data_IF_259558010135
#
_entry.id   IF_259558010135
#
_cell.length_a   1.000
_cell.length_b   1.000
_cell.length_c   1.000
_cell.angle_alpha   90.00
_cell.angle_beta   90.00
_cell.angle_gamma   90.00
#
_symmetry.space_group_name_H-M   'P 1'
#
loop_
_entity.id
_entity.type
_entity.pdbx_description
1 polymer ?
#
# COMPACT_ATOMS: atom_id res chain seq x y z
N UNK A 1 80.70 25.91 -33.20
CA UNK A 1 80.68 24.96 -32.40
C UNK A 1 80.32 23.71 -31.90
N UNK A 2 80.85 22.70 -32.60
CA UNK A 2 80.33 21.11 -32.37
C UNK A 2 80.65 20.49 -31.32
N UNK A 3 79.56 20.09 -30.85
CA UNK A 3 79.88 19.30 -29.40
C UNK A 3 80.28 17.97 -29.86
N UNK A 4 81.59 17.49 -30.13
CA UNK A 4 81.98 15.98 -30.12
C UNK A 4 81.27 15.21 -28.98
N UNK A 5 80.45 14.70 -29.08
CA UNK A 5 80.10 13.70 -28.04
C UNK A 5 80.67 12.25 -28.13
N UNK A 6 82.14 12.42 -27.94
CA UNK A 6 83.26 11.41 -27.91
C UNK A 6 82.09 10.53 -27.15
N UNK A 7 82.22 9.03 -27.23
CA UNK A 7 81.73 7.56 -27.20
C UNK A 7 83.09 7.70 -25.79
N UNK A 8 82.04 8.55 -24.44
CA UNK A 8 82.35 7.59 -23.23
C UNK A 8 82.47 6.23 -22.64
N UNK A 9 83.53 5.51 -23.52
CA UNK A 9 83.67 4.36 -23.08
C UNK A 9 83.81 4.03 -21.53
N UNK A 10 82.61 3.73 -20.94
CA UNK A 10 82.60 2.85 -19.69
C UNK A 10 83.82 2.25 -19.12
N UNK A 11 84.55 2.67 -18.40
CA UNK A 11 86.03 1.52 -17.88
C UNK A 11 85.30 0.56 -18.05
N UNK A 12 86.01 -0.49 -18.33
CA UNK A 12 85.15 -1.95 -18.32
C UNK A 12 86.05 -2.40 -16.73
N UNK A 13 86.35 -1.38 -15.89
CA UNK A 13 86.99 -1.99 -14.68
C UNK A 13 86.13 -1.61 -13.66
N UNK A 14 85.22 -2.98 -13.75
CA UNK A 14 84.67 -3.73 -13.25
C UNK A 14 85.07 -3.46 -11.15
N UNK A 15 86.01 -3.04 -11.04
CA UNK A 15 86.73 -2.44 -9.60
C UNK A 15 86.00 -2.51 -8.37
N UNK A 16 85.23 -1.41 -9.34
CA UNK A 16 83.91 -1.09 -8.21
C UNK A 16 83.29 -2.05 -7.51
N UNK A 17 82.48 -3.55 -8.47
CA UNK A 17 82.15 -4.49 -8.29
C UNK A 17 82.22 -4.72 -7.11
N UNK A 18 83.48 -5.65 -7.44
CA UNK A 18 84.52 -5.77 -6.13
C UNK A 18 84.77 -5.58 -5.02
N UNK A 19 83.86 -3.90 -4.69
CA UNK A 19 83.89 -3.50 -3.21
C UNK A 19 82.72 -3.39 -2.63
N UNK A 20 81.63 -4.22 -3.69
CA UNK A 20 80.31 -4.25 -3.09
C UNK A 20 80.06 -5.52 -2.01
N UNK A 21 79.34 -5.38 -0.90
CA UNK A 21 79.27 -6.96 -0.19
C UNK A 21 78.82 -7.89 -1.37
N UNK A 22 79.20 -9.00 -1.73
CA UNK A 22 78.75 -9.86 -2.74
C UNK A 22 77.32 -10.77 -2.31
N UNK A 23 76.77 -10.16 -1.21
CA UNK A 23 75.41 -10.72 -0.64
C UNK A 23 74.16 -9.70 -0.48
N UNK A 24 73.32 -9.95 -0.90
CA UNK A 24 72.04 -9.17 -0.87
C UNK A 24 71.75 -8.51 0.61
N UNK A 25 71.81 -7.33 0.67
CA UNK A 25 71.44 -7.24 2.25
C UNK A 25 70.20 -6.86 2.78
N UNK A 26 69.46 -6.84 1.28
CA UNK A 26 67.85 -6.98 1.95
C UNK A 26 67.39 -8.25 1.96
N UNK A 27 67.15 -8.61 3.28
CA UNK A 27 66.30 -9.87 3.70
C UNK A 27 64.61 -9.38 3.79
N UNK A 28 63.77 -9.99 2.69
CA UNK A 28 62.55 -9.91 2.57
C UNK A 28 61.61 -10.81 3.56
N UNK A 29 60.66 -10.93 4.37
CA UNK A 29 60.18 -11.85 5.21
C UNK A 29 59.81 -13.03 4.09
N UNK A 30 59.24 -14.28 4.48
CA UNK A 30 59.21 -15.71 3.83
C UNK A 30 57.69 -15.10 3.08
N UNK A 31 57.05 -14.79 1.82
CA UNK A 31 55.89 -14.58 1.46
C UNK A 31 55.77 -13.17 0.76
N UNK A 32 56.54 -12.53 0.84
CA UNK A 32 56.41 -10.79 0.98
C UNK A 32 55.98 -10.41 -0.70
N UNK A 33 56.76 -11.25 -1.81
CA UNK A 33 56.87 -11.25 -3.21
C UNK A 33 55.58 -11.58 -3.82
N UNK A 34 55.07 -12.70 -2.99
CA UNK A 34 53.24 -13.45 -3.17
C UNK A 34 52.47 -12.99 -3.35
N UNK A 35 52.26 -11.98 -1.92
CA UNK A 35 51.03 -10.94 -1.55
C UNK A 35 51.49 -9.91 -2.06
N UNK A 36 52.77 -9.37 -2.54
CA UNK A 36 53.18 -7.65 -2.92
C UNK A 36 52.10 -7.33 -4.24
N UNK A 37 51.61 -8.10 -5.66
CA UNK A 37 50.95 -8.00 -6.40
C UNK A 37 49.72 -8.20 -6.06
N UNK A 38 49.19 -8.60 -4.70
CA UNK A 38 47.71 -8.43 -4.34
C UNK A 38 47.39 -6.95 -3.83
N UNK A 39 48.74 -7.05 -2.79
CA UNK A 39 48.69 -5.31 -1.84
C UNK A 39 48.55 -4.28 -2.55
N UNK A 40 49.88 -4.63 -4.07
CA UNK A 40 49.80 -3.10 -4.75
C UNK A 40 48.47 -2.89 -5.30
N UNK A 41 47.63 -3.77 -6.04
CA UNK A 41 46.12 -3.89 -6.68
C UNK A 41 45.65 -3.00 -5.55
N UNK A 42 45.45 -3.72 -4.21
CA UNK A 42 44.23 -3.00 -3.55
C UNK A 42 44.94 -1.79 -3.07
N UNK A 43 45.52 -1.32 -3.02
CA UNK A 43 46.57 0.01 -2.68
C UNK A 43 46.07 0.80 -3.87
N UNK A 44 46.20 0.40 -5.04
CA UNK A 44 45.70 1.01 -6.34
C UNK A 44 44.52 1.59 -6.25
N UNK A 45 43.41 0.40 -5.78
CA UNK A 45 41.71 0.45 -5.77
C UNK A 45 41.71 1.37 -4.50
N UNK A 46 42.08 1.20 -3.57
CA UNK A 46 41.81 2.42 -2.57
C UNK A 46 42.20 3.66 -2.41
N UNK A 47 43.34 3.85 -3.22
CA UNK A 47 43.69 5.30 -4.01
C UNK A 47 42.46 5.89 -5.14
N UNK A 48 42.34 4.84 -5.86
CA UNK A 48 41.18 5.49 -7.05
C UNK A 48 39.78 5.49 -6.21
N UNK A 49 39.52 4.87 -4.86
CA UNK A 49 38.26 5.58 -4.24
C UNK A 49 37.97 6.37 -3.43
N UNK A 50 39.47 6.82 -3.22
CA UNK A 50 39.55 8.30 -2.42
C UNK A 50 40.05 9.15 -3.36
N UNK A 51 40.14 9.17 -4.50
CA UNK A 51 40.03 10.14 -5.61
C UNK A 51 38.94 10.26 -6.18
N UNK A 52 38.17 9.38 -6.16
CA UNK A 52 36.83 8.99 -6.84
C UNK A 52 35.75 10.14 -5.69
N UNK A 53 36.25 10.50 -4.86
CA UNK A 53 35.38 10.82 -3.91
C UNK A 53 35.25 12.60 -3.69
N UNK A 54 34.90 12.88 -4.62
CA UNK A 54 34.62 14.01 -4.51
C UNK A 54 33.48 14.31 -3.95
N UNK A 55 32.30 13.47 -3.60
CA UNK A 55 31.57 13.33 -3.33
C UNK A 55 30.77 12.73 -1.64
N UNK A 56 32.18 12.71 -0.79
CA UNK A 56 31.98 12.22 0.57
C UNK A 56 31.91 11.05 0.74
N UNK A 57 33.12 10.58 1.36
CA UNK A 57 33.37 8.75 1.34
C UNK A 57 33.02 7.94 2.76
N UNK A 58 33.05 7.10 2.85
CA UNK A 58 32.87 6.53 4.18
C UNK A 58 32.83 7.89 5.22
N UNK A 59 31.81 8.66 4.98
CA UNK A 59 31.57 8.98 6.76
C UNK A 59 30.50 8.44 7.62
N UNK A 60 30.90 7.84 8.29
CA UNK A 60 29.99 7.22 9.50
C UNK A 60 28.41 8.31 9.68
N UNK A 61 27.42 8.35 9.44
CA UNK A 61 26.92 9.06 9.95
C UNK A 61 26.55 9.85 11.64
N UNK A 62 26.77 10.61 11.15
CA UNK A 62 27.10 11.48 12.72
C UNK A 62 26.30 10.76 13.80
N UNK A 63 25.10 10.12 13.70
CA UNK A 63 24.49 9.43 14.85
C UNK A 63 24.38 8.54 14.65
N UNK A 64 25.24 7.47 14.28
CA UNK A 64 25.37 6.00 13.49
C UNK A 64 25.79 5.29 15.36
N UNK A 65 27.45 5.67 15.87
CA UNK A 65 27.42 5.32 17.55
C UNK A 65 25.73 5.24 18.16
N UNK A 66 25.14 6.57 18.21
CA UNK A 66 24.30 7.04 19.19
C UNK A 66 23.35 5.96 19.29
N UNK A 67 22.31 5.78 17.44
CA UNK A 67 21.64 4.74 17.27
C UNK A 67 21.70 3.12 17.59
N UNK A 68 23.16 2.74 16.86
CA UNK A 68 23.55 1.64 17.62
C UNK A 68 23.66 1.89 18.81
N UNK A 69 24.05 2.81 19.59
CA UNK A 69 23.97 2.61 21.19
C UNK A 69 22.28 2.13 21.81
N UNK A 70 21.86 2.95 21.23
CA UNK A 70 20.17 2.93 21.92
C UNK A 70 19.23 1.59 20.92
N UNK A 71 20.17 0.96 19.85
CA UNK A 71 19.09 0.03 19.41
C UNK A 71 19.53 -1.48 20.47
N UNK A 72 21.35 -1.14 20.45
CA UNK A 72 21.71 -2.74 21.01
C UNK A 72 21.35 -2.71 22.77
N UNK A 73 21.01 -1.20 23.47
CA UNK A 73 19.80 -1.06 24.47
C UNK A 73 18.57 -1.54 24.46
N UNK A 74 17.98 -1.32 23.42
CA UNK A 74 16.51 -1.82 23.68
C UNK A 74 16.39 -3.48 23.23
N UNK A 75 17.36 -3.78 22.58
CA UNK A 75 17.50 -5.20 22.42
C UNK A 75 17.59 -6.10 23.96
N UNK A 76 18.85 -5.42 24.18
CA UNK A 76 19.28 -6.14 25.85
C UNK A 76 18.06 -5.95 26.62
N UNK A 77 16.97 -4.56 26.91
CA UNK A 77 15.99 -4.78 27.55
C UNK A 77 14.61 -5.73 27.23
N UNK A 78 15.05 -5.84 25.63
CA UNK A 78 13.68 -6.59 25.15
C UNK A 78 13.87 -8.31 25.96
N UNK A 79 15.41 -8.07 25.46
CA UNK A 79 15.80 -9.47 25.99
C UNK A 79 16.00 -10.08 27.36
N UNK A 80 16.11 -9.19 28.37
CA UNK A 80 16.11 -9.57 29.77
C UNK A 80 14.36 -9.49 30.33
N UNK A 81 13.33 -8.95 29.10
CA UNK A 81 12.14 -8.78 29.89
C UNK A 81 11.14 -10.26 29.33
N UNK A 82 11.78 -10.76 28.24
CA UNK A 82 11.32 -12.25 27.41
C UNK A 82 11.96 -12.98 28.29
N UNK A 83 13.39 -13.88 28.14
CA UNK A 83 14.01 -14.26 29.19
C UNK A 83 13.21 -14.58 30.70
N UNK A 84 12.84 -14.27 30.74
CA UNK A 84 12.31 -14.32 32.50
C UNK A 84 10.88 -15.29 31.96
N UNK A 85 10.19 -14.69 30.60
CA UNK A 85 9.35 -15.82 30.27
C UNK A 85 9.15 -16.86 29.70
N UNK A 86 10.55 -17.08 29.56
CA UNK A 86 10.67 -18.43 28.59
C UNK A 86 10.95 -18.60 26.83
N UNK A 87 10.32 -17.16 26.13
CA UNK A 87 10.65 -17.02 24.82
C UNK A 87 11.84 -16.86 24.27
N UNK A 88 12.42 -17.66 23.84
CA UNK A 88 13.65 -17.43 23.35
C UNK A 88 13.41 -16.69 21.99
N UNK A 89 14.43 -15.90 21.08
CA UNK A 89 14.19 -15.38 19.79
C UNK A 89 14.92 -16.79 19.02
N UNK A 90 13.84 -17.62 18.68
CA UNK A 90 13.92 -18.96 17.63
C UNK A 90 13.90 -18.64 16.22
N UNK A 91 14.68 -18.41 15.35
CA UNK A 91 14.26 -18.85 14.07
C UNK A 91 13.44 -19.46 13.76
N UNK A 92 12.48 -18.75 13.18
CA UNK A 92 10.73 -19.67 13.13
C UNK A 92 11.59 -20.69 12.17
N UNK A 93 10.77 -22.48 12.60
CA UNK A 93 10.78 -23.28 12.03
C UNK A 93 10.30 -22.96 10.21
N UNK A 94 11.37 -23.03 9.64
CA UNK A 94 11.11 -23.22 7.82
C UNK A 94 11.36 -21.82 7.45
N UNK A 95 11.96 -20.75 8.40
CA UNK A 95 12.46 -19.12 7.87
C UNK A 95 13.54 -19.32 6.55
N UNK A 96 14.20 -20.47 7.03
CA UNK A 96 15.69 -20.56 5.63
C UNK A 96 15.21 -20.76 4.58
N UNK A 97 14.31 -22.26 4.64
CA UNK A 97 13.68 -22.90 3.32
C UNK A 97 12.60 -21.64 2.51
N UNK A 98 12.10 -20.78 3.32
CA UNK A 98 11.09 -19.84 2.90
C UNK A 98 12.29 -18.85 2.07
N UNK A 99 13.14 -17.94 2.55
CA UNK A 99 13.83 -16.65 2.10
C UNK A 99 14.73 -17.53 1.17
N UNK A 100 15.28 -19.00 0.75
CA UNK A 100 15.96 -19.21 -0.01
C UNK A 100 14.99 -19.51 -1.07
N UNK A 101 13.30 -19.93 -1.27
CA UNK A 101 12.49 -20.25 -1.88
C UNK A 101 11.68 -18.38 -2.40
N UNK A 102 12.15 -17.36 -1.53
CA UNK A 102 11.76 -16.08 -2.29
C UNK A 102 12.83 -15.56 -2.90
N UNK A 103 14.63 -15.98 -2.48
CA UNK A 103 15.72 -15.37 -3.02
C UNK A 103 15.68 -15.90 -4.57
N UNK A 104 15.03 -17.48 -4.64
CA UNK A 104 15.16 -17.97 -5.59
C UNK A 104 13.96 -17.19 -7.23
N UNK A 105 12.90 -17.38 -6.56
CA UNK A 105 11.64 -16.18 -7.14
C UNK A 105 12.19 -15.05 -7.50
N UNK A 106 12.99 -14.19 -6.73
CA UNK A 106 13.50 -12.96 -7.06
C UNK A 106 14.91 -13.36 -8.50
N UNK A 107 15.27 -13.99 -8.24
CA UNK A 107 16.23 -13.96 -9.44
C UNK A 107 15.56 -14.30 -10.82
N UNK A 108 14.88 -15.19 -10.62
CA UNK A 108 14.33 -16.20 -11.96
C UNK A 108 13.10 -14.73 -12.14
N UNK A 109 12.61 -14.29 -11.60
CA UNK A 109 12.02 -12.94 -12.24
C UNK A 109 12.70 -11.42 -12.57
N UNK A 110 13.62 -11.65 -11.91
CA UNK A 110 14.79 -10.37 -12.40
C UNK A 110 15.20 -10.68 -13.59
N UNK A 111 15.49 -12.47 -13.95
CA UNK A 111 16.57 -12.95 -15.33
C UNK A 111 15.26 -12.94 -16.31
N UNK A 112 13.72 -13.22 -15.77
CA UNK A 112 12.75 -13.16 -17.42
C UNK A 112 12.24 -12.01 -17.32
N UNK A 113 12.37 -10.70 -16.63
CA UNK A 113 12.08 -9.60 -17.05
C UNK A 113 13.21 -8.39 -17.95
N UNK A 114 14.09 -8.90 -17.68
CA UNK A 114 15.57 -8.18 -18.45
C UNK A 114 15.55 -6.62 -17.92
N UNK A 115 16.76 -6.25 -18.49
CA UNK A 115 17.30 -4.96 -18.07
C UNK A 115 16.22 -3.18 -18.35
N UNK A 116 15.08 -4.05 -19.07
CA UNK A 116 13.84 -2.79 -19.52
C UNK A 116 13.06 -2.87 -18.36
N UNK A 117 12.72 -3.45 -17.15
CA UNK A 117 11.87 -3.28 -16.16
C UNK A 117 12.10 -1.79 -15.30
N UNK A 118 11.12 -0.77 -15.73
CA UNK A 118 10.81 0.19 -14.58
C UNK A 118 11.26 -0.38 -13.24
N UNK A 119 12.35 0.40 -13.04
CA UNK A 119 12.46 0.20 -11.20
C UNK A 119 11.36 -0.37 -10.23
N UNK A 120 11.48 -1.57 -9.75
CA UNK A 120 10.31 -1.85 -8.51
C UNK A 120 10.81 -0.46 -7.60
N UNK A 121 9.64 0.34 -7.59
CA UNK A 121 9.47 1.76 -6.90
C UNK A 121 8.34 1.07 -5.61
N UNK A 122 8.92 1.92 -5.06
CA UNK A 122 8.05 1.60 -3.62
C UNK A 122 6.50 2.65 -3.90
N UNK A 123 5.25 1.68 -3.88
CA UNK A 123 4.53 2.65 -4.42
C UNK A 123 4.33 3.87 -3.27
N UNK A 124 3.77 5.08 -3.72
CA UNK A 124 3.67 6.60 -2.88
C UNK A 124 2.76 5.80 -1.56
N UNK A 125 3.38 6.62 -0.70
CA UNK A 125 2.73 6.57 0.62
C UNK A 125 2.31 5.23 1.49
N UNK A 126 2.97 4.24 0.84
CA UNK A 126 3.65 2.66 1.56
C UNK A 126 4.20 2.70 2.83
N UNK A 127 5.38 3.61 3.21
CA UNK A 127 6.21 3.68 4.32
C UNK A 127 4.79 4.21 5.61
N UNK A 128 4.34 5.76 5.04
CA UNK A 128 3.68 6.43 5.57
C UNK A 128 2.06 5.38 6.28
N UNK A 129 1.56 4.96 5.69
CA UNK A 129 0.62 3.90 5.90
C UNK A 129 1.01 2.47 6.40
N UNK A 130 2.49 2.08 6.29
CA UNK A 130 3.11 1.31 7.09
C UNK A 130 2.75 1.54 8.88
N UNK A 131 3.65 2.92 8.79
CA UNK A 131 4.01 3.55 9.74
C UNK A 131 2.73 3.68 10.63
N UNK A 132 1.73 4.17 10.11
CA UNK A 132 0.01 4.33 10.67
C UNK A 132 -0.34 3.06 11.01
N UNK A 133 -0.20 1.83 10.47
CA UNK A 133 -0.55 0.17 10.61
C UNK A 133 -0.06 0.10 11.87
N UNK A 134 1.34 0.40 11.57
CA UNK A 134 1.85 -0.30 13.23
C UNK A 134 1.94 0.45 14.50
N UNK A 135 1.38 1.72 14.51
CA UNK A 135 1.14 2.59 15.25
C UNK A 135 -0.20 2.51 16.12
N UNK A 136 -1.29 2.08 14.77
CA UNK A 136 -2.87 1.31 14.84
C UNK A 136 -2.44 -0.03 15.94
N UNK A 137 -1.46 -0.91 15.12
CA UNK A 137 -1.29 -2.16 16.05
C UNK A 137 -0.86 -1.89 17.43
N UNK A 138 -0.01 -1.56 17.69
CA UNK A 138 0.56 -0.85 18.74
C UNK A 138 -0.23 -0.46 20.20
N UNK A 139 -1.17 0.73 19.61
CA UNK A 139 -2.69 0.74 20.70
C UNK A 139 -3.36 0.49 20.57
N UNK A 140 -3.55 -0.65 19.54
CA UNK A 140 -4.75 -1.90 20.17
C UNK A 140 -3.89 -2.88 21.28
N UNK A 141 -2.56 -3.35 21.04
CA UNK A 141 -1.95 -3.98 21.83
C UNK A 141 -1.78 -4.12 23.22
N UNK A 142 -1.52 -2.39 22.95
CA UNK A 142 -1.25 -1.90 24.61
C UNK A 142 -2.72 -1.69 25.35
N UNK A 143 -3.71 -1.46 24.86
CA UNK A 143 -5.11 -1.66 25.15
C UNK A 143 -5.39 -2.80 25.38
N UNK A 144 -4.96 -4.20 24.70
CA UNK A 144 -5.28 -5.35 25.13
C UNK A 144 -4.63 -5.77 25.88
N UNK A 145 -3.20 -5.21 26.52
CA UNK A 145 -2.05 -6.42 27.37
C UNK A 145 -2.83 -5.95 28.61
N UNK A 146 -3.18 -7.38 28.99
CA UNK A 146 -3.79 -7.60 30.44
C UNK A 146 -5.03 -8.41 30.16
N UNK A 147 -5.56 -8.29 29.06
CA UNK A 147 -6.87 -9.31 28.63
C UNK A 147 -6.19 -10.35 27.83
N UNK A 148 -6.07 -11.83 28.25
CA UNK A 148 -5.66 -12.55 27.37
C UNK A 148 -7.43 -13.66 27.06
N UNK A 149 -7.92 -12.83 25.92
CA UNK A 149 -8.54 -13.14 25.46
C UNK A 149 -8.35 -13.46 24.39
N UNK A 150 -8.00 -14.77 24.04
CA UNK A 150 -7.89 -15.38 23.09
C UNK A 150 -8.24 -14.94 22.15
N UNK A 151 -7.76 -15.16 20.62
CA UNK A 151 -8.92 -14.63 19.77
C UNK A 151 -9.00 -16.54 19.56
N UNK A 152 -10.12 -16.53 19.70
CA UNK A 152 -10.61 -18.03 19.38
C UNK A 152 -11.27 -17.63 18.01
N UNK A 153 -11.69 -18.81 17.58
CA UNK A 153 -12.49 -18.55 16.30
C UNK A 153 -14.28 -19.34 16.66
N UNK A 154 -14.85 -18.21 16.52
CA UNK A 154 -16.25 -18.48 17.06
C UNK A 154 -16.74 -19.52 16.60
N UNK A 155 -17.42 -20.28 17.83
CA UNK A 155 -17.90 -21.75 17.42
C UNK A 155 -18.52 -22.16 16.22
N UNK A 156 -18.05 -22.75 15.35
CA UNK A 156 -18.96 -23.39 14.16
C UNK A 156 -18.34 -22.30 13.14
N UNK A 157 -17.52 -22.01 13.05
CA UNK A 157 -17.06 -20.70 11.94
C UNK A 157 -16.88 -21.47 10.90
N UNK A 158 -15.99 -23.04 11.32
CA UNK A 158 -15.64 -23.70 10.29
C UNK A 158 -16.47 -25.17 9.91
N UNK A 159 -17.49 -25.03 10.52
CA UNK A 159 -18.39 -25.89 10.46
C UNK A 159 -19.67 -25.04 9.18
N UNK A 160 -19.56 -24.33 9.40
CA UNK A 160 -20.68 -22.97 8.46
C UNK A 160 -19.68 -23.05 7.43
N UNK A 161 -18.44 -22.68 7.17
CA UNK A 161 -17.30 -22.59 5.97
C UNK A 161 -17.32 -23.94 5.70
N UNK A 162 -17.33 -25.00 6.33
CA UNK A 162 -17.47 -26.38 5.20
C UNK A 162 -18.59 -26.55 4.39
N UNK A 163 -19.64 -26.33 5.09
CA UNK A 163 -21.01 -26.61 4.82
C UNK A 163 -21.51 -25.26 3.43
N UNK A 164 -21.00 -24.25 3.71
CA UNK A 164 -20.48 -22.97 2.48
C UNK A 164 -19.99 -23.61 0.99
N UNK A 165 -18.58 -24.09 1.83
CA UNK A 165 -17.53 -24.62 0.57
C UNK A 165 -18.23 -25.76 -0.20
N UNK A 166 -19.29 -26.62 0.32
CA UNK A 166 -19.74 -27.62 -0.16
C UNK A 166 -21.19 -27.39 -0.87
N UNK A 167 -22.03 -26.71 -0.53
CA UNK A 167 -22.83 -25.44 -1.06
C UNK A 167 -22.35 -24.98 -2.54
N UNK A 168 -21.20 -24.46 -2.29
CA UNK A 168 -20.87 -23.78 -3.42
C UNK A 168 -20.35 -25.02 -4.65
N UNK A 169 -19.62 -25.95 -3.89
CA UNK A 169 -19.13 -26.87 -4.88
C UNK A 169 -20.03 -27.70 -5.57
N UNK A 170 -21.12 -27.56 -4.87
CA UNK A 170 -22.55 -28.75 -5.56
C UNK A 170 -23.44 -27.43 -6.48
N UNK A 171 -23.36 -26.40 -6.19
CA UNK A 171 -24.04 -25.53 -7.40
C UNK A 171 -23.26 -25.60 -9.08
N UNK A 172 -21.76 -25.46 -8.51
CA UNK A 172 -20.68 -25.05 -9.37
C UNK A 172 -20.65 -26.77 -10.13
N UNK A 173 -21.16 -27.72 -9.68
CA UNK A 173 -21.08 -28.87 -10.43
C UNK A 173 -22.39 -28.57 -10.92
N UNK A 174 -23.31 -28.86 -10.55
CA UNK A 174 -24.45 -28.47 -11.04
C UNK A 174 -24.54 -28.05 -12.36
N UNK A 175 -24.82 -26.54 -11.95
CA UNK A 175 -24.42 -25.74 -13.03
C UNK A 175 -23.59 -25.52 -13.98
N UNK A 176 -22.79 -26.31 -14.17
CA UNK A 176 -21.62 -26.66 -14.40
C UNK A 176 -21.80 -28.03 -15.93
N UNK A 177 -23.08 -28.76 -15.27
CA UNK A 177 -23.31 -29.58 -16.03
C UNK A 177 -24.54 -29.43 -17.49
N UNK A 178 -25.37 -28.41 -16.61
CA UNK A 178 -26.52 -27.79 -17.35
C UNK A 178 -26.13 -26.42 -17.76
N UNK A 179 -25.91 -26.08 -19.17
CA UNK A 179 -25.81 -24.86 -19.74
C UNK A 179 -26.93 -23.82 -20.33
N UNK A 180 -27.91 -24.27 -19.42
CA UNK A 180 -28.85 -23.77 -19.60
C UNK A 180 -29.25 -23.11 -17.76
N UNK A 181 -28.34 -23.52 -16.93
CA UNK A 181 -28.57 -23.02 -15.36
C UNK A 181 -28.90 -21.37 -15.31
N UNK A 182 -27.94 -20.94 -16.18
CA UNK A 182 -28.48 -19.14 -16.23
C UNK A 182 -29.11 -18.50 -17.38
N UNK A 183 -30.41 -19.54 -18.00
CA UNK A 183 -30.67 -19.20 -18.67
C UNK A 183 -32.35 -18.30 -18.37
N UNK A 184 -33.05 -17.63 -18.48
CA UNK A 184 -34.37 -17.16 -17.98
C UNK A 184 -35.17 -18.09 -18.79
N UNK A 185 -36.04 -18.45 -18.00
CA UNK A 185 -37.09 -19.46 -18.61
C UNK A 185 -38.33 -18.78 -19.22
N UNK A 186 -38.18 -19.73 -20.06
CA UNK A 186 -39.29 -19.14 -21.25
C UNK A 186 -40.85 -18.42 -21.42
N UNK A 187 -40.57 -17.13 -21.70
CA UNK A 187 -41.74 -16.34 -21.09
C UNK A 187 -41.78 -15.92 -19.98
N UNK A 188 -40.65 -15.51 -19.22
CA UNK A 188 -40.70 -14.88 -17.79
C UNK A 188 -41.27 -13.35 -18.01
N UNK A 189 -40.49 -12.67 -19.21
CA UNK A 189 -40.82 -11.73 -19.50
C UNK A 189 -42.04 -11.08 -19.79
N UNK A 190 -42.93 -12.37 -20.65
CA UNK A 190 -44.22 -12.11 -20.77
C UNK A 190 -45.43 -11.56 -19.57
N UNK A 191 -44.83 -12.52 -18.33
CA UNK A 191 -45.66 -12.83 -17.46
C UNK A 191 -44.97 -11.76 -16.39
N UNK A 192 -43.98 -10.78 -16.58
CA UNK A 192 -43.98 -9.86 -15.38
C UNK A 192 -44.66 -8.58 -16.73
N UNK A 193 -44.37 -8.91 -17.53
CA UNK A 193 -44.93 -7.91 -18.53
C UNK A 193 -46.44 -7.64 -18.06
N UNK A 194 -47.09 -8.89 -18.00
CA UNK A 194 -48.23 -9.30 -17.54
C UNK A 194 -48.62 -8.75 -16.17
N UNK A 195 -47.89 -8.82 -15.18
CA UNK A 195 -47.60 -8.55 -13.59
C UNK A 195 -48.05 -7.29 -13.40
N UNK A 196 -46.73 -6.48 -13.98
CA UNK A 196 -46.88 -5.08 -14.17
C UNK A 196 -48.21 -4.17 -14.26
N UNK A 197 -48.39 -4.59 -15.76
CA UNK A 197 -49.83 -4.33 -16.46
C UNK A 197 -51.04 -4.29 -15.55
N UNK A 198 -51.31 -5.19 -14.89
CA UNK A 198 -51.96 -5.81 -14.05
C UNK A 198 -52.35 -4.97 -12.89
N UNK A 199 -50.72 -4.47 -12.05
CA UNK A 199 -50.50 -3.90 -10.85
C UNK A 199 -50.90 -2.19 -11.31
N UNK A 200 -50.56 -1.76 -12.38
CA UNK A 200 -50.39 -0.38 -12.90
C UNK A 200 -51.66 -0.37 -13.58
N UNK A 201 -52.53 -1.45 -14.06
CA UNK A 201 -53.73 -0.39 -14.48
C UNK A 201 -55.12 -0.68 -14.20
N UNK A 202 -55.16 -1.60 -13.08
CA UNK A 202 -55.97 -1.54 -12.01
C UNK A 202 -56.09 -0.86 -10.92
N UNK A 203 -56.08 -0.07 -11.49
CA UNK A 203 -56.02 1.26 -9.91
C UNK A 203 -57.68 1.68 -10.09
N UNK A 204 -58.55 0.90 -9.20
CA UNK A 204 -59.77 1.71 -9.30
C UNK A 204 -60.13 3.29 -8.43
N UNK A 205 -60.50 3.84 -9.55
CA UNK A 205 -60.68 5.43 -9.29
C UNK A 205 -60.58 5.46 -7.32
N UNK A 206 -59.95 6.17 -7.41
CA UNK A 206 -59.44 7.23 -5.77
C UNK A 206 -60.99 7.78 -5.42
N UNK A 207 -61.66 7.56 -4.99
CA UNK A 207 -63.09 8.26 -4.60
C UNK A 207 -62.14 9.21 -3.22
N UNK A 208 -62.45 10.46 -4.34
CA UNK A 208 -62.25 11.76 -3.24
C UNK A 208 -63.18 11.74 -2.77
N UNK A 209 -62.77 11.40 -1.23
CA UNK A 209 -62.89 11.75 0.23
C UNK A 209 -63.27 13.27 0.22
N UNK A 210 -63.83 14.10 0.24
CA UNK A 210 -63.95 15.49 -0.11
C UNK A 210 -63.02 15.96 1.67
N UNK A 211 -62.22 16.60 2.00
CA UNK A 211 -62.12 16.70 3.81
C UNK A 211 -62.31 17.94 4.15
N UNK A 212 -63.19 18.13 4.87
CA UNK A 212 -63.82 19.28 6.04
C UNK A 212 -62.61 20.30 5.85
N UNK A 213 -62.83 21.22 5.46
CA UNK A 213 -62.14 22.76 5.66
C UNK A 213 -61.92 23.15 7.11
N UNK A 214 -60.70 22.72 7.67
CA UNK A 214 -60.36 23.04 9.09
C UNK A 214 -60.27 24.31 9.01
N UNK A 215 -60.74 25.09 9.65
CA UNK A 215 -60.51 26.43 9.81
C UNK A 215 -59.32 26.95 10.44
N UNK A 216 -58.66 27.76 10.72
CA UNK A 216 -58.20 28.72 10.88
C UNK A 216 -58.02 29.39 12.31
N UNK A 217 -57.88 28.60 13.43
CA UNK A 217 -57.63 28.96 14.79
C UNK A 217 -56.61 28.85 14.75
N UNK A 218 -55.81 30.31 14.84
CA UNK A 218 -54.62 30.65 15.35
C UNK A 218 -54.62 31.06 16.76
N UNK A 219 -54.24 29.62 17.62
CA UNK A 219 -53.77 30.43 18.77
C UNK A 219 -52.35 30.75 19.26
N UNK A 220 -52.87 32.21 19.91
CA UNK A 220 -51.55 32.84 19.96
C UNK A 220 -51.49 32.34 21.32
N UNK A 221 -50.21 30.91 21.62
CA UNK A 221 -49.46 30.70 22.43
C UNK A 221 -47.93 30.99 23.05
N UNK A 222 -47.99 32.37 23.22
CA UNK A 222 -46.77 33.14 24.26
C UNK A 222 -47.62 34.82 24.41
N UNK A 223 -47.98 34.53 25.86
CA UNK A 223 -47.28 35.95 26.77
C UNK A 223 -47.70 35.68 28.13
N UNK A 224 -46.29 34.69 28.79
CA UNK A 224 -46.02 34.75 29.90
C UNK A 224 -44.62 34.82 30.30
N UNK A 225 -44.49 35.71 31.56
CA UNK A 225 -43.40 36.29 31.48
C UNK A 225 -42.12 35.55 31.64
N UNK A 226 -42.28 34.51 32.19
CA UNK A 226 -41.65 33.37 32.53
C UNK A 226 -40.40 33.01 31.55
N UNK A 227 -40.66 33.56 30.08
CA UNK A 227 -39.76 33.65 28.62
C UNK A 227 -38.38 34.47 29.14
N UNK A 228 -38.98 35.63 30.46
CA UNK A 228 -38.54 36.89 30.59
C UNK A 228 -36.62 36.37 31.82
N UNK A 229 -36.92 35.58 32.19
CA UNK A 229 -36.17 34.69 33.43
C UNK A 229 -35.78 33.95 32.97
N UNK A 230 -36.34 32.51 31.94
CA UNK A 230 -35.63 31.65 31.40
C UNK A 230 -34.58 31.92 30.36
N UNK A 231 -34.54 33.47 29.20
CA UNK A 231 -33.72 33.77 28.35
C UNK A 231 -32.41 34.72 29.60
N UNK A 232 -32.51 34.87 30.86
CA UNK A 232 -31.08 35.36 31.39
C UNK A 232 -30.57 34.03 32.11
N UNK A 233 -31.78 33.28 32.75
CA UNK A 233 -30.73 31.93 33.07
C UNK A 233 -29.77 31.31 32.21
N UNK A 234 -30.51 31.08 30.50
CA UNK A 234 -29.52 30.59 29.10
C UNK A 234 -28.02 31.44 29.72
N UNK A 235 -28.21 32.68 29.51
CA UNK A 235 -27.14 33.37 29.16
C UNK A 235 -26.12 33.30 30.10
N UNK A 236 -26.74 33.35 31.55
CA UNK A 236 -25.63 32.90 32.32
C UNK A 236 -25.22 31.43 32.61
N UNK A 237 -25.83 30.86 32.26
CA UNK A 237 -25.29 29.21 32.34
C UNK A 237 -23.94 29.07 30.56
N UNK A 238 -24.34 29.97 29.64
CA UNK A 238 -23.40 29.99 28.36
C UNK A 238 -22.85 30.51 28.93
N UNK A 239 -22.42 31.77 29.91
CA UNK A 239 -21.06 32.78 30.05
C UNK A 239 -20.39 31.78 31.01
N UNK A 240 -21.32 30.90 32.50
CA UNK A 240 -20.54 29.96 33.16
C UNK A 240 -20.13 29.06 32.49
N UNK A 241 -20.65 28.34 31.38
CA UNK A 241 -19.97 27.01 30.43
C UNK A 241 -18.44 27.85 29.80
N UNK A 242 -18.33 28.64 29.56
CA UNK A 242 -17.56 29.77 28.82
C UNK A 242 -16.32 30.22 29.67
N UNK A 243 -16.47 30.52 30.43
CA UNK A 243 -15.39 30.20 31.68
C UNK A 243 -14.62 29.38 32.42
N UNK A 244 -15.80 28.08 32.43
CA UNK A 244 -15.33 27.23 32.71
C UNK A 244 -14.17 26.29 31.37
N UNK A 245 -14.69 26.12 30.21
CA UNK A 245 -14.00 25.74 28.92
C UNK A 245 -12.95 26.56 28.94
N UNK A 246 -12.61 27.84 28.93
CA UNK A 246 -11.56 28.75 29.04
C UNK A 246 -10.35 28.34 29.89
N UNK A 247 -10.77 27.46 31.27
CA UNK A 247 -10.00 27.18 32.43
C UNK A 247 -9.41 25.54 32.21
N UNK A 248 -10.40 24.93 31.76
CA UNK A 248 -9.80 23.58 30.83
C UNK A 248 -9.25 23.98 29.07
N UNK A 249 -8.48 23.90 29.58
CA UNK A 249 -7.50 23.90 27.72
C UNK A 249 -7.94 22.42 27.40
N UNK A 250 -9.06 22.34 26.95
CA UNK A 250 -9.28 21.03 25.55
C UNK A 250 -9.04 21.35 24.20
N UNK A 251 -9.14 20.79 23.81
CA UNK A 251 -8.64 20.86 21.74
C UNK A 251 -10.29 21.80 21.12
N UNK A 252 -9.91 22.54 20.51
CA UNK A 252 -11.58 22.52 19.66
C UNK A 252 -11.60 21.56 18.72
N UNK A 253 -12.88 20.90 19.05
CA UNK A 253 -13.65 19.79 18.13
C UNK A 253 -14.31 21.21 17.13
N UNK A 254 -13.43 20.88 15.68
CA UNK A 254 -13.70 21.69 14.71
C UNK A 254 -15.06 21.00 14.27
N UNK A 255 -16.44 21.61 13.75
CA UNK A 255 -17.88 20.98 13.22
C UNK A 255 -17.51 20.41 12.34
N UNK A 256 -17.90 19.03 12.55
CA UNK A 256 -17.51 17.77 11.34
C UNK A 256 -19.32 18.44 10.36
N UNK A 257 -19.22 19.17 9.43
CA UNK A 257 -20.05 19.75 8.79
C UNK A 257 -18.91 19.13 6.83
N UNK A 258 -19.00 17.66 7.11
CA UNK A 258 -19.24 16.87 5.71
C UNK A 258 -18.06 16.77 4.88
N UNK A 259 -16.97 17.20 4.88
CA UNK A 259 -15.55 16.88 4.43
C UNK A 259 -15.73 16.05 2.44
N UNK A 260 -16.57 14.78 3.06
CA UNK A 260 -16.70 14.40 2.19
C UNK A 260 -17.47 14.73 1.55
N UNK A 261 -18.48 15.53 1.14
CA UNK A 261 -19.00 16.36 0.41
C UNK A 261 -18.76 17.38 -0.34
N UNK A 262 -17.92 17.98 0.16
CA UNK A 262 -16.97 18.96 -0.73
C UNK A 262 -15.94 18.19 -1.86
N UNK A 263 -15.10 17.17 -1.55
CA UNK A 263 -14.29 16.16 -1.99
C UNK A 263 -15.11 15.79 -3.15
N UNK A 264 -16.36 15.17 -3.11
CA UNK A 264 -16.54 14.39 -3.81
C UNK A 264 -17.90 15.47 -5.39
N UNK A 265 -17.23 16.63 -4.75
CA UNK A 265 -18.24 17.50 -5.83
C UNK A 265 -17.25 18.06 -6.87
N UNK A 266 -16.00 18.05 -6.22
CA UNK A 266 -14.69 18.52 -7.28
C UNK A 266 -14.03 17.37 -7.95
N UNK A 267 -14.55 15.87 -8.34
CA UNK A 267 -14.15 14.89 -9.08
C UNK A 267 -14.66 15.44 -10.44
N UNK A 268 -13.93 16.10 -10.83
CA UNK A 268 -13.64 15.65 -12.70
C UNK A 268 -14.23 14.58 -13.49
N UNK A 269 -15.29 15.18 -14.50
CA UNK A 269 -15.89 13.48 -15.47
C UNK A 269 -14.48 13.41 -15.96
N UNK A 270 -13.46 13.85 -16.58
CA UNK A 270 -12.55 13.07 -17.11
C UNK A 270 -11.54 12.30 -16.31
N UNK A 271 -11.54 12.64 -14.81
CA UNK A 271 -11.14 11.78 -13.90
C UNK A 271 -11.56 10.25 -13.87
N UNK A 272 -13.61 10.67 -13.94
CA UNK A 272 -14.32 9.59 -13.68
C UNK A 272 -13.87 8.68 -14.84
N UNK A 273 -13.97 9.20 -16.37
CA UNK A 273 -13.57 8.61 -17.38
C UNK A 273 -12.30 7.88 -17.39
N UNK A 274 -11.23 8.33 -16.82
CA UNK A 274 -9.94 7.79 -16.97
C UNK A 274 -9.62 6.46 -15.98
N UNK A 275 -10.76 6.89 -14.95
CA UNK A 275 -11.13 5.77 -13.92
C UNK A 275 -11.55 4.36 -14.39
N UNK A 276 -12.54 4.53 -15.19
CA UNK A 276 -13.59 3.91 -15.87
C UNK A 276 -12.89 3.32 -16.81
N UNK A 277 -12.28 3.26 -17.70
CA UNK A 277 -11.24 3.05 -19.09
C UNK A 277 -10.26 2.25 -18.09
N UNK A 278 -9.21 2.71 -17.23
CA UNK A 278 -8.61 1.99 -16.90
C UNK A 278 -8.82 0.30 -15.86
N UNK A 279 -9.92 0.49 -15.59
CA UNK A 279 -10.90 -0.18 -14.92
C UNK A 279 -11.21 -1.48 -15.94
N UNK A 280 -11.84 -0.80 -16.84
CA UNK A 280 -12.25 -1.24 -18.43
C UNK A 280 -11.19 -2.02 -18.60
N UNK A 281 -10.62 -2.01 -19.43
CA UNK A 281 -9.03 -2.83 -20.01
C UNK A 281 -8.62 -3.91 -18.57
N UNK A 282 -9.04 -3.61 -17.48
CA UNK A 282 -8.59 -4.93 -16.60
C UNK A 282 -9.10 -5.75 -16.43
N UNK A 283 -10.30 -5.75 -17.11
CA UNK A 283 -11.26 -6.52 -17.07
C UNK A 283 -11.93 -6.86 -18.30
N UNK A 284 -11.37 -6.63 -19.51
CA UNK A 284 -11.16 -7.03 -21.06
C UNK A 284 -10.39 -8.02 -21.18
N UNK A 285 -9.65 -8.77 -20.61
CA UNK A 285 -8.85 -9.96 -21.12
C UNK A 285 -9.48 -11.11 -21.10
N UNK A 286 -10.69 -11.42 -20.11
CA UNK A 286 -11.95 -12.46 -20.38
C UNK A 286 -13.32 -12.18 -20.98
N UNK A 287 -13.53 -11.29 -22.05
CA UNK A 287 -14.77 -11.28 -22.02
C UNK A 287 -15.25 -11.16 -24.14
N UNK A 288 -14.48 -11.98 -24.64
CA UNK A 288 -14.81 -12.79 -26.22
C UNK A 288 -16.17 -13.21 -25.91
N UNK A 289 -17.26 -12.35 -25.68
CA UNK A 289 -18.55 -12.82 -26.27
C UNK A 289 -18.83 -13.39 -27.53
N UNK A 290 -18.64 -14.35 -27.69
CA UNK A 290 -18.72 -15.65 -28.69
C UNK A 290 -20.14 -15.75 -28.78
N UNK A 291 -20.70 -15.31 -29.06
CA UNK A 291 -21.93 -15.44 -29.69
C UNK A 291 -22.12 -15.22 -30.95
N UNK A 292 -22.43 -16.69 -31.95
CA UNK A 292 -23.06 -16.78 -32.69
C UNK A 292 -22.48 -16.40 -33.79
N UNK A 293 -21.42 -16.41 -33.78
CA UNK A 293 -20.64 -17.00 -35.73
C UNK A 293 -20.47 -15.70 -36.48
N UNK A 294 -20.67 -14.28 -35.86
CA UNK A 294 -20.87 -12.75 -36.69
C UNK A 294 -19.95 -12.11 -35.62
N UNK A 295 -18.69 -11.36 -36.55
CA UNK A 295 -17.55 -10.74 -36.00
C UNK A 295 -18.78 -9.18 -35.74
N UNK A 296 -18.90 -8.66 -35.13
CA UNK A 296 -20.02 -7.19 -35.10
C UNK A 296 -19.06 -6.09 -35.32
N UNK A 297 -19.14 -5.46 -36.26
CA UNK A 297 -18.81 -4.89 -36.87
C UNK A 297 -19.42 -3.52 -36.08
N UNK A 298 -18.67 -2.71 -35.69
CA UNK A 298 -19.08 -1.43 -34.95
C UNK A 298 -19.64 -0.30 -36.07
N UNK A 299 -19.28 -0.38 -36.95
CA UNK A 299 -19.85 0.36 -37.65
C UNK A 299 -21.90 0.36 -38.01
N UNK A 300 -21.54 -0.91 -38.29
CA UNK A 300 -23.30 -1.59 -38.18
C UNK A 300 -24.01 -0.85 -36.83
N UNK A 301 -23.20 -1.32 -35.88
CA UNK A 301 -23.95 -0.92 -34.41
C UNK A 301 -23.87 0.34 -34.38
N UNK A 302 -23.55 1.22 -34.96
CA UNK A 302 -23.83 3.22 -34.67
C UNK A 302 -24.72 3.35 -36.17
N UNK A 303 -24.97 2.60 -37.05
CA UNK A 303 -25.96 3.00 -38.13
C UNK A 303 -27.29 2.12 -37.52
N UNK A 304 -27.03 1.21 -36.62
CA UNK A 304 -28.57 0.69 -36.10
C UNK A 304 -28.83 2.10 -34.89
N UNK A 305 -28.12 2.15 -34.59
CA UNK A 305 -28.43 3.60 -33.06
C UNK A 305 -28.98 4.47 -34.22
N UNK A 306 -28.06 4.80 -35.03
CA UNK A 306 -29.22 6.25 -35.94
C UNK A 306 -30.00 5.94 -36.19
N UNK A 307 -30.51 5.01 -36.87
CA UNK A 307 -32.14 4.91 -37.19
C UNK A 307 -33.05 4.71 -36.46
N UNK A 308 -32.64 4.12 -34.98
CA UNK A 308 -33.43 4.24 -33.81
C UNK A 308 -33.89 5.92 -33.80
N UNK A 309 -32.67 6.41 -33.85
CA UNK A 309 -32.74 7.73 -33.35
C UNK A 309 -34.22 9.06 -33.97
N UNK A 310 -33.38 8.79 -35.44
CA UNK A 310 -34.35 8.96 -36.70
C UNK A 310 -35.56 8.51 -36.60
N UNK A 311 -36.05 7.40 -35.84
CA UNK A 311 -37.21 7.02 -35.95
C UNK A 311 -38.12 7.67 -34.54
N UNK A 312 -38.17 8.31 -33.51
CA UNK A 312 -38.67 9.18 -33.01
C UNK A 312 -38.70 10.23 -33.34
#
# INVERSE_FOLDING_TARGET
MEIDIEHKDWHEDDSWRQKLPTGNPFSVPAGYFDDLSERIISGVHLEEIKQADALGGFTLPGNYFTELSTNIQSRIAIEEAMAAEGESFAVPKNYFNELSSNIQSRIALEEAVGETAESFTVPQGYFDELSSNVQSRIAMEEALAGQTEEFAVPEGYFESLSSNIQSRITIEETVSADSNAYAVPDGYFNQLQQSILSQTAQKPETKVVQMPSRGNVIRKLVSTAAFKYASAACFAIIVGLAVYMKQASLPSAAQNHTFMHEQLQDVSTDVLENYLENQADATQTERTVIADGSQLDDDALRAAIQDYVDAQ
#
